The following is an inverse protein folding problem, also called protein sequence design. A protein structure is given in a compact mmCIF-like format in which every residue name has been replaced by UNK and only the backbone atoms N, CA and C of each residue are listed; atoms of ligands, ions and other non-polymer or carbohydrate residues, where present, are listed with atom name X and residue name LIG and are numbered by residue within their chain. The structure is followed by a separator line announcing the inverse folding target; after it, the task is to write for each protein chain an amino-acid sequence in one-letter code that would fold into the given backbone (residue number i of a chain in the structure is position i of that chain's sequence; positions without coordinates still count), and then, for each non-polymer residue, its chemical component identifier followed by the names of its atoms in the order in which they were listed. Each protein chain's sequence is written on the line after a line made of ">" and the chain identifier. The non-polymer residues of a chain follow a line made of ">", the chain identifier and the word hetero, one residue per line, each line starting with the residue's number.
data_IF_122809035529
#
_entry.id   IF_122809035529
#
_cell.length_a   1.000
_cell.length_b   1.000
_cell.length_c   1.000
_cell.angle_alpha   90.00
_cell.angle_beta   90.00
_cell.angle_gamma   90.00
#
_symmetry.space_group_name_H-M   'P 1'
#
loop_
_entity.id
_entity.type
_entity.pdbx_description
1 polymer ?
#
# COMPACT_ATOMS: atom_id res chain seq x y z
N UNK A 1 -2.92 -14.02 -7.79
CA UNK A 1 -1.60 -13.80 -7.77
C UNK A 1 -2.27 -13.73 -9.51
N UNK A 2 -2.94 -15.42 -10.14
CA UNK A 2 -2.66 -15.55 -11.30
C UNK A 2 -3.84 -14.44 -12.08
N UNK A 3 -5.57 -14.27 -11.62
CA UNK A 3 -5.75 -13.35 -12.31
C UNK A 3 -5.06 -11.54 -12.56
N UNK A 4 -4.37 -11.29 -11.54
CA UNK A 4 -3.17 -10.26 -11.76
C UNK A 4 -2.94 -10.18 -12.34
N UNK A 5 -2.19 -11.73 -13.37
CA UNK A 5 -0.83 -11.69 -14.02
C UNK A 5 -1.63 -11.70 -15.42
N UNK A 6 -3.00 -12.47 -15.49
CA UNK A 6 -4.00 -12.84 -16.76
C UNK A 6 -3.91 -11.37 -17.05
N UNK A 7 -4.40 -10.86 -16.34
CA UNK A 7 -4.71 -9.14 -16.63
C UNK A 7 -3.41 -7.94 -16.96
N UNK A 8 -2.48 -7.95 -16.67
CA UNK A 8 -1.49 -7.54 -16.51
C UNK A 8 -0.92 -7.61 -18.64
N UNK A 9 -0.96 -9.23 -18.85
CA UNK A 9 -0.60 -9.80 -20.26
C UNK A 9 -2.25 -9.44 -20.76
N UNK A 10 -3.01 -8.63 -20.55
CA UNK A 10 -4.30 -8.72 -21.43
C UNK A 10 -5.29 -9.74 -21.84
N UNK A 11 -5.15 -10.78 -20.87
CA UNK A 11 -5.29 -11.95 -21.52
C UNK A 11 -6.91 -11.88 -20.84
N UNK A 12 -7.48 -11.16 -19.52
CA UNK A 12 -8.66 -11.12 -19.16
C UNK A 12 -9.02 -9.15 -19.13
N UNK A 13 -9.76 -8.21 -19.53
CA UNK A 13 -10.43 -7.16 -19.37
C UNK A 13 -10.57 -6.29 -18.10
N UNK A 14 -10.19 -5.18 -18.07
CA UNK A 14 -10.19 -4.64 -16.64
C UNK A 14 -11.69 -5.12 -16.10
N UNK A 15 -12.67 -5.00 -16.82
CA UNK A 15 -14.10 -5.34 -15.94
C UNK A 15 -13.95 -6.54 -15.15
N UNK A 16 -13.49 -7.67 -15.74
CA UNK A 16 -13.83 -9.18 -15.80
C UNK A 16 -12.55 -9.06 -14.12
N UNK A 17 -11.19 -8.65 -14.17
CA UNK A 17 -10.39 -8.28 -12.97
C UNK A 17 -10.97 -7.10 -12.06
N UNK A 18 -12.03 -6.65 -11.95
CA UNK A 18 -12.71 -5.60 -11.10
C UNK A 18 -13.65 -6.73 -10.64
N UNK A 19 -14.17 -7.02 -11.20
CA UNK A 19 -15.77 -9.01 -10.69
C UNK A 19 -14.90 -9.86 -9.94
N UNK A 20 -13.60 -9.68 -10.45
CA UNK A 20 -12.95 -11.25 -9.66
C UNK A 20 -12.71 -10.61 -8.21
N UNK A 21 -12.17 -9.19 -8.43
CA UNK A 21 -11.67 -8.98 -6.83
C UNK A 21 -12.46 -8.52 -6.18
N UNK A 22 -13.92 -7.82 -6.45
CA UNK A 22 -15.14 -7.53 -5.99
C UNK A 22 -16.09 -8.67 -5.24
N UNK A 23 -16.04 -10.18 -6.27
CA UNK A 23 -16.25 -11.47 -5.49
C UNK A 23 -15.77 -11.72 -4.24
N UNK A 24 -14.44 -11.79 -4.08
CA UNK A 24 -13.19 -12.50 -3.50
C UNK A 24 -13.60 -11.21 -2.16
N UNK A 25 -13.82 -9.95 -2.28
CA UNK A 25 -13.35 -8.91 -1.30
C UNK A 25 -15.09 -9.04 -0.80
N UNK A 26 -16.55 -9.25 -1.03
CA UNK A 26 -17.65 -9.71 -0.63
C UNK A 26 -17.56 -10.98 0.16
N UNK A 27 -17.21 -12.29 -0.43
CA UNK A 27 -16.71 -13.54 0.35
C UNK A 27 -15.60 -13.33 1.89
N UNK A 28 -14.91 -12.52 1.72
CA UNK A 28 -14.09 -12.30 2.60
C UNK A 28 -14.46 -11.28 3.23
N UNK A 29 -15.69 -10.07 3.40
CA UNK A 29 -16.10 -9.67 4.31
C UNK A 29 -17.53 -10.58 4.63
N UNK A 30 -18.28 -11.31 3.96
CA UNK A 30 -19.44 -12.15 4.76
C UNK A 30 -18.41 -13.16 6.00
N UNK A 31 -17.15 -13.58 5.36
CA UNK A 31 -17.01 -14.41 6.16
C UNK A 31 -16.25 -13.86 7.62
N UNK A 32 -15.55 -13.03 7.72
CA UNK A 32 -15.10 -11.48 9.08
C UNK A 32 -16.27 -11.91 9.54
N UNK A 33 -17.97 -11.26 8.71
CA UNK A 33 -18.63 -11.47 9.76
C UNK A 33 -19.46 -12.42 10.43
N UNK A 34 -19.50 -13.27 9.77
CA UNK A 34 -19.54 -14.43 10.08
C UNK A 34 -18.83 -14.86 11.53
N UNK A 35 -17.63 -14.97 11.48
CA UNK A 35 -16.79 -15.24 12.82
C UNK A 35 -16.55 -13.91 14.04
N UNK A 36 -17.66 -12.66 13.43
CA UNK A 36 -17.99 -12.00 14.58
C UNK A 36 -16.71 -10.77 14.68
N UNK A 37 -16.11 -10.85 13.90
CA UNK A 37 -14.91 -8.90 13.59
C UNK A 37 -15.70 -8.17 13.90
N UNK A 38 -15.67 -7.07 15.00
CA UNK A 38 -15.78 -5.91 15.16
C UNK A 38 -15.70 -4.51 13.97
N UNK A 39 -14.27 -5.05 13.41
CA UNK A 39 -14.03 -3.58 12.01
C UNK A 39 -12.97 -4.73 11.32
N UNK A 40 -14.03 -4.65 10.17
CA UNK A 40 -13.18 -5.41 8.64
C UNK A 40 -12.54 -4.77 7.96
N UNK A 41 -11.62 -5.43 7.08
CA UNK A 41 -10.61 -5.01 6.20
C UNK A 41 -11.57 -6.33 5.03
N UNK A 42 -10.73 -5.07 3.61
CA UNK A 42 -11.39 -5.92 2.53
C UNK A 42 -10.61 -7.01 1.94
N UNK A 43 -9.51 -7.69 2.19
CA UNK A 43 -8.76 -8.51 2.25
C UNK A 43 -7.62 -8.57 1.51
N UNK A 44 -7.58 -7.26 0.56
CA UNK A 44 -6.20 -6.94 -0.10
C UNK A 44 -6.07 -7.76 -1.39
N UNK A 45 -6.81 -8.21 -2.28
CA UNK A 45 -7.05 -9.06 -3.27
C UNK A 45 -6.13 -8.79 -4.61
N UNK A 46 -5.98 -7.37 -4.66
CA UNK A 46 -5.77 -6.09 -5.84
C UNK A 46 -4.43 -6.12 -5.34
N UNK A 47 -3.91 -6.42 -4.34
CA UNK A 47 -2.30 -5.94 -3.88
C UNK A 47 -1.10 -7.47 -3.95
N UNK A 48 -0.06 -6.60 -4.40
CA UNK A 48 1.55 -8.12 -4.67
C UNK A 48 2.04 -8.09 -3.21
N UNK A 49 3.09 -6.97 -3.48
CA UNK A 49 3.70 -6.31 -2.23
C UNK A 49 3.42 -5.09 -1.49
N UNK A 50 3.04 -4.78 -0.29
CA UNK A 50 2.66 -3.20 0.04
C UNK A 50 3.84 -2.45 -0.26
N UNK A 51 4.48 -2.34 -0.88
CA UNK A 51 5.58 -1.24 -1.44
C UNK A 51 5.29 -1.49 -2.96
N UNK A 52 5.53 -2.47 -3.66
CA UNK A 52 5.28 -2.42 -4.82
C UNK A 52 3.79 -1.81 -5.36
N UNK A 53 2.94 -2.24 -4.59
CA UNK A 53 1.64 -1.96 -5.21
C UNK A 53 1.23 -0.34 -4.89
N UNK A 54 1.79 0.16 -3.86
CA UNK A 54 1.95 1.55 -3.61
C UNK A 54 2.77 2.23 -4.97
N UNK A 55 3.96 2.04 -4.95
CA UNK A 55 4.83 2.45 -5.80
C UNK A 55 4.42 2.67 -6.98
N UNK A 56 3.56 1.53 -7.91
CA UNK A 56 3.22 1.55 -8.85
C UNK A 56 1.52 2.38 -8.95
N UNK A 57 1.86 2.74 -8.12
CA UNK A 57 0.21 3.72 -8.06
C UNK A 57 0.60 5.31 -8.08
N UNK A 58 1.97 5.66 -7.13
CA UNK A 58 2.52 6.88 -7.08
C UNK A 58 3.08 7.02 -8.13
N UNK A 59 3.45 8.10 -8.44
CA UNK A 59 4.49 9.34 -9.34
C UNK A 59 5.91 9.18 -8.94
N UNK A 60 6.66 9.22 -9.77
CA UNK A 60 8.37 9.05 -9.16
C UNK A 60 9.41 7.71 -8.68
N UNK A 61 8.08 7.12 -9.05
CA UNK A 61 8.98 5.46 -9.36
C UNK A 61 8.91 4.54 -10.66
N UNK A 62 10.01 3.80 -10.55
CA UNK A 62 10.10 2.82 -11.71
C UNK A 62 10.25 1.52 -10.87
N UNK A 63 10.02 0.34 -11.85
CA UNK A 63 10.40 -0.74 -11.32
C UNK A 63 10.96 -1.62 -12.47
N UNK A 64 11.70 -2.56 -12.54
CA UNK A 64 12.20 -3.64 -12.96
C UNK A 64 11.64 -4.44 -13.32
N UNK A 65 11.75 -5.48 -14.66
CA UNK A 65 11.14 -6.37 -14.28
C UNK A 65 11.97 -7.70 -13.98
N UNK A 66 12.80 -7.54 -14.00
CA UNK A 66 13.59 -9.34 -13.67
C UNK A 66 14.92 -9.05 -12.18
N UNK A 67 14.45 -7.48 -11.81
CA UNK A 67 15.34 -7.43 -10.59
C UNK A 67 14.65 -7.77 -9.52
N UNK A 68 15.06 -9.22 -8.95
CA UNK A 68 14.01 -9.55 -7.88
C UNK A 68 15.57 -9.92 -6.91
N UNK A 69 15.00 -9.24 -5.51
CA UNK A 69 15.85 -9.03 -4.17
C UNK A 69 15.03 -10.42 -3.37
N UNK A 70 15.73 -11.00 -2.55
CA UNK A 70 15.16 -11.93 -1.76
C UNK A 70 15.27 -10.97 -0.12
N UNK A 71 13.94 -11.51 -0.05
CA UNK A 71 13.29 -10.94 1.31
C UNK A 71 13.16 -11.90 2.34
N UNK A 72 12.31 -12.42 2.95
CA UNK A 72 12.21 -13.20 4.24
C UNK A 72 11.85 -14.98 3.40
N UNK A 73 12.23 -15.71 4.11
CA UNK A 73 12.76 -17.30 3.62
C UNK A 73 12.64 -17.06 2.12
N UNK A 74 11.69 -17.78 1.63
CA UNK A 74 12.12 -18.30 -0.10
C UNK A 74 11.28 -16.83 -0.75
N UNK A 75 10.97 -16.23 0.00
CA UNK A 75 9.93 -15.10 -0.67
C UNK A 75 11.57 -13.90 -1.79
N UNK A 76 10.56 -13.72 -2.60
CA UNK A 76 11.54 -12.74 -3.53
C UNK A 76 10.46 -11.61 -3.88
N UNK A 77 10.57 -10.45 -3.37
CA UNK A 77 10.14 -9.10 -4.31
C UNK A 77 11.07 -7.96 -5.00
N UNK A 78 10.24 -7.57 -5.89
CA UNK A 78 11.31 -6.16 -6.60
C UNK A 78 10.81 -4.64 -5.91
N UNK A 79 12.10 -4.24 -5.28
CA UNK A 79 12.32 -3.31 -4.85
C UNK A 79 12.06 -2.31 -5.87
N UNK A 80 11.00 -1.15 -5.79
CA UNK A 80 10.94 0.12 -6.76
C UNK A 80 12.20 0.77 -6.38
N UNK A 81 12.39 1.59 -7.57
CA UNK A 81 13.17 2.85 -7.63
C UNK A 81 12.86 4.22 -7.85
N UNK A 82 12.92 4.81 -6.59
CA UNK A 82 12.48 6.19 -6.89
C UNK A 82 13.70 7.09 -7.50
N UNK A 83 12.82 7.39 -9.07
CA UNK A 83 13.86 8.47 -10.11
C UNK A 83 13.22 9.64 -10.38
N UNK A 84 12.84 10.61 -9.34
CA UNK A 84 12.00 11.66 -9.62
C UNK A 84 10.83 12.09 -8.41
N UNK A 85 10.46 13.48 -8.48
CA UNK A 85 9.22 13.56 -7.32
C UNK A 85 8.20 12.62 -7.14
N UNK A 86 7.90 12.76 -5.75
CA UNK A 86 7.03 11.62 -5.69
C UNK A 86 5.55 12.36 -5.44
N UNK A 87 4.55 11.84 -6.04
CA UNK A 87 3.66 12.57 -6.18
C UNK A 87 2.14 11.51 -6.27
N UNK A 88 0.81 11.66 -6.10
CA UNK A 88 -0.22 10.56 -5.78
C UNK A 88 -0.77 11.10 -7.21
N UNK A 89 -1.10 9.96 -7.95
CA UNK A 89 -1.58 10.04 -9.13
C UNK A 89 -3.04 10.03 -9.66
N UNK A 90 -3.53 8.94 -8.79
CA UNK A 90 -5.58 8.66 -8.79
C UNK A 90 -5.34 8.38 -7.46
N UNK A 91 -6.59 8.32 -7.19
CA UNK A 91 -6.89 7.22 -5.62
C UNK A 91 -6.22 6.21 -5.96
N UNK A 92 -5.88 5.52 -4.56
CA UNK A 92 -5.19 4.03 -4.93
C UNK A 92 -6.01 3.12 -4.15
N UNK A 93 -6.40 3.00 -3.16
CA UNK A 93 -7.30 2.07 -2.22
C UNK A 93 -8.62 2.66 -2.28
N UNK A 94 -9.13 3.65 -2.29
CA UNK A 94 -10.79 4.14 -2.01
C UNK A 94 -11.59 3.38 -2.73
N UNK A 95 -11.32 2.87 -3.59
CA UNK A 95 -12.91 2.10 -4.95
C UNK A 95 -12.74 0.91 -4.03
N UNK A 96 -11.84 0.32 -3.58
CA UNK A 96 -12.15 -1.12 -2.96
C UNK A 96 -12.61 -1.24 -1.37
N UNK A 97 -12.11 -0.34 -0.79
CA UNK A 97 -12.20 -0.20 0.96
C UNK A 97 -13.63 0.35 0.69
N UNK A 98 -14.13 1.43 -0.35
CA UNK A 98 -15.73 1.81 -0.39
C UNK A 98 -16.77 0.89 -1.19
N UNK A 99 -15.85 0.04 -1.83
CA UNK A 99 -16.87 -0.95 -2.35
C UNK A 99 -16.99 -2.29 -0.94
N UNK A 100 -16.16 -2.72 -0.13
CA UNK A 100 -16.19 -3.18 0.98
C UNK A 100 -16.62 -2.97 2.13
N UNK A 101 -17.04 -1.19 2.07
CA UNK A 101 -17.88 -0.75 3.26
C UNK A 101 -18.95 -0.79 3.09
N UNK A 102 -19.66 -0.65 1.27
CA UNK A 102 -20.98 -0.83 0.68
C UNK A 102 -21.28 -2.59 0.98
N UNK A 103 -21.25 -3.48 1.59
CA UNK A 103 -21.05 -4.68 1.25
C UNK A 103 -21.86 -4.93 3.29
N UNK A 104 -21.06 -4.28 4.05
CA UNK A 104 -21.46 -4.36 5.54
C UNK A 104 -21.88 -3.15 6.73
N UNK A 105 -22.09 -3.11 7.61
CA UNK A 105 -22.59 -1.93 8.29
C UNK A 105 -21.97 -1.62 9.35
N UNK A 106 -21.33 -2.73 9.65
CA UNK A 106 -19.48 -2.55 10.74
C UNK A 106 -17.97 -1.61 10.14
N UNK A 107 -17.66 -0.77 10.28
CA UNK A 107 -16.81 -0.52 9.93
C UNK A 107 -15.77 -0.83 9.52
N UNK A 108 -15.27 -0.39 8.05
CA UNK A 108 -14.09 -0.61 7.04
C UNK A 108 -12.92 -0.11 7.64
N UNK A 109 -12.06 -1.02 7.91
CA UNK A 109 -10.37 -0.47 7.74
C UNK A 109 -9.91 -0.41 6.43
N UNK A 110 -9.59 1.23 6.34
CA UNK A 110 -8.43 1.20 5.44
C UNK A 110 -7.30 0.15 5.58
N UNK A 111 -6.42 0.42 4.46
CA UNK A 111 -5.04 -0.14 4.69
C UNK A 111 -4.32 0.17 3.69
N UNK A 112 -2.93 1.46 4.37
CA UNK A 112 -2.24 2.04 3.94
C UNK A 112 -0.65 1.17 4.22
N UNK A 113 0.12 1.52 3.61
CA UNK A 113 1.55 1.97 3.59
C UNK A 113 2.45 3.00 3.95
N UNK A 114 3.15 2.79 5.59
CA UNK A 114 3.47 4.33 5.42
C UNK A 114 4.38 4.81 4.48
N UNK A 115 4.87 5.96 4.74
CA UNK A 115 6.27 6.65 4.25
C UNK A 115 7.79 5.83 4.32
N UNK A 116 7.79 5.52 5.39
CA UNK A 116 9.07 5.00 5.86
C UNK A 116 9.07 4.15 5.44
N UNK A 117 8.33 2.93 5.40
CA UNK A 117 8.44 1.90 4.42
C UNK A 117 8.15 1.99 3.54
N UNK A 118 8.04 2.65 3.03
CA UNK A 118 7.90 3.24 1.35
C UNK A 118 9.01 3.11 0.69
N UNK A 119 9.96 4.29 1.15
CA UNK A 119 11.36 4.83 1.33
C UNK A 119 12.42 3.57 1.49
N UNK A 120 12.24 3.03 2.67
CA UNK A 120 13.09 1.96 2.99
C UNK A 120 13.34 0.85 2.21
N UNK A 121 12.05 0.15 1.89
CA UNK A 121 11.76 -0.93 0.75
C UNK A 121 12.09 -0.64 -0.72
N UNK A 122 12.08 0.98 -0.63
CA UNK A 122 12.80 1.25 -1.97
C UNK A 122 14.20 1.47 -2.13
N UNK A 123 14.63 1.69 -3.58
CA UNK A 123 16.50 2.19 -3.71
C UNK A 123 16.28 3.80 -3.89
N UNK A 124 16.25 4.35 -3.12
CA UNK A 124 16.04 6.10 -2.61
C UNK A 124 16.60 6.91 -3.66
N UNK A 125 16.57 7.95 -4.44
CA UNK A 125 17.11 8.86 -5.13
C UNK A 125 18.01 9.54 -4.34
N UNK A 126 19.20 10.01 -4.99
CA UNK A 126 20.34 10.87 -4.01
C UNK A 126 20.67 12.05 -4.24
N UNK A 127 20.03 12.36 -5.38
CA UNK A 127 20.01 14.08 -5.62
C UNK A 127 19.35 15.05 -4.56
N UNK A 128 18.49 14.39 -4.08
CA UNK A 128 17.32 15.08 -2.94
C UNK A 128 17.96 14.61 -1.23
N UNK A 129 17.74 14.99 -0.14
CA UNK A 129 17.96 14.42 1.31
C UNK A 129 16.75 13.23 1.25
N UNK A 130 16.74 12.58 2.19
CA UNK A 130 16.25 11.35 3.02
C UNK A 130 14.36 11.92 2.90
N UNK A 131 14.99 12.96 3.93
CA UNK A 131 14.16 13.77 4.43
C UNK A 131 13.06 14.70 3.64
N UNK A 132 13.43 15.30 2.39
CA UNK A 132 12.40 15.45 1.25
C UNK A 132 11.85 14.35 0.48
N UNK A 133 12.32 13.18 0.38
CA UNK A 133 12.24 12.05 -0.39
C UNK A 133 10.77 11.59 0.56
N UNK A 134 11.11 11.05 1.74
CA UNK A 134 10.04 10.80 2.76
C UNK A 134 8.77 11.84 3.04
N UNK A 135 8.85 13.26 2.76
CA UNK A 135 7.65 14.12 2.96
C UNK A 135 7.26 14.01 1.96
N UNK A 136 7.50 13.80 0.85
CA UNK A 136 7.01 13.75 -0.69
C UNK A 136 5.93 12.59 -0.75
N UNK A 137 6.92 11.49 -0.11
CA UNK A 137 5.63 10.19 -0.35
C UNK A 137 4.67 10.48 1.27
N UNK A 138 5.16 10.57 2.31
CA UNK A 138 3.82 11.11 3.45
C UNK A 138 2.37 12.23 2.78
N UNK A 139 2.83 13.02 2.39
CA UNK A 139 2.25 14.30 1.61
C UNK A 139 1.19 13.34 0.36
N UNK A 140 1.83 12.15 -0.40
CA UNK A 140 1.22 11.31 -0.92
C UNK A 140 -0.29 10.38 -0.51
N UNK A 141 0.29 10.10 0.94
CA UNK A 141 -0.54 9.05 1.38
C UNK A 141 -1.14 9.75 2.44
N UNK A 142 -0.91 11.09 2.80
CA UNK A 142 -1.97 11.97 3.68
C UNK A 142 -3.44 12.31 2.50
N UNK A 143 -3.28 12.37 1.39
CA UNK A 143 -3.87 12.86 0.08
C UNK A 143 -4.91 11.47 -0.27
N UNK A 144 -4.95 10.27 -0.16
CA UNK A 144 -5.35 8.89 0.02
C UNK A 144 -5.90 8.86 1.25
N UNK A 145 -5.54 8.92 2.47
CA UNK A 145 -6.34 8.89 3.54
C UNK A 145 -7.48 10.01 3.77
N UNK A 146 -7.42 11.81 3.33
CA UNK A 146 -8.26 12.52 3.10
C UNK A 146 -9.50 12.15 2.08
N UNK A 147 -9.35 11.18 0.89
CA UNK A 147 -10.42 10.77 -0.06
C UNK A 147 -10.89 9.43 0.98
N UNK A 148 -10.24 8.66 1.58
CA UNK A 148 -10.75 7.54 2.36
C UNK A 148 -11.75 8.21 3.41
N UNK A 149 -11.36 9.35 4.07
CA UNK A 149 -12.38 9.61 4.88
C UNK A 149 -13.52 10.73 4.31
N UNK A 150 -13.16 11.07 3.25
CA UNK A 150 -14.31 12.10 2.66
C UNK A 150 -15.24 10.82 2.21
N UNK A 151 -15.04 9.70 1.60
CA UNK A 151 -15.58 8.40 1.17
C UNK A 151 -16.15 7.61 2.28
N UNK A 152 -16.11 8.37 3.64
CA UNK A 152 -16.86 7.69 4.34
C UNK A 152 -16.13 6.20 5.63
N UNK A 153 -15.07 6.15 5.07
CA UNK A 153 -13.84 5.40 5.60
C UNK A 153 -13.02 5.87 6.78
N UNK A 154 -13.80 5.36 8.02
CA UNK A 154 -13.59 5.93 9.55
C UNK A 154 -12.40 5.60 10.23
N UNK A 155 -12.05 4.51 10.27
CA UNK A 155 -10.51 3.75 10.62
C UNK A 155 -9.81 3.34 9.10
N UNK A 156 -8.63 4.07 9.37
CA UNK A 156 -7.18 3.99 8.59
C UNK A 156 -6.33 3.49 9.38
N UNK A 157 -5.56 2.52 8.94
CA UNK A 157 -4.54 2.02 9.27
C UNK A 157 -3.24 2.07 8.39
N UNK A 158 -1.95 2.37 8.75
CA UNK A 158 -0.93 2.86 8.50
C UNK A 158 0.15 2.02 8.87
N UNK A 159 0.77 1.18 7.84
CA UNK A 159 1.39 -0.12 8.39
C UNK A 159 2.99 0.65 8.22
N UNK A 160 3.94 0.86 9.09
CA UNK A 160 5.46 1.26 9.36
C UNK A 160 6.01 0.25 9.86
N UNK A 161 6.17 -1.05 9.02
CA UNK A 161 7.15 -2.33 9.42
C UNK A 161 8.55 -1.89 9.22
N UNK A 162 9.04 -1.06 8.51
CA UNK A 162 10.26 -0.50 8.57
C UNK A 162 10.87 -0.20 9.49
N UNK A 163 10.29 0.56 9.92
CA UNK A 163 10.53 1.42 11.55
C UNK A 163 11.07 0.45 12.87
N UNK A 164 10.62 -1.15 13.15
CA UNK A 164 11.70 -1.96 13.61
C UNK A 164 12.73 -2.33 12.82
N UNK A 165 12.37 -2.42 11.18
CA UNK A 165 13.75 -3.18 10.78
C UNK A 165 15.10 -1.97 11.11
N UNK A 166 14.84 -0.72 10.62
CA UNK A 166 15.88 -0.21 10.55
C UNK A 166 16.47 0.72 11.77
N UNK A 167 15.92 0.23 12.96
CA UNK A 167 16.47 1.24 14.13
C UNK A 167 17.77 0.66 14.88
N UNK A 168 19.08 0.64 14.62
CA UNK A 168 20.20 0.26 15.09
C UNK A 168 19.90 1.23 16.81
N UNK A 169 20.36 0.19 17.72
CA UNK A 169 20.29 0.60 18.95
C UNK A 169 20.60 1.98 19.74
N UNK A 170 21.90 2.41 18.69
CA UNK A 170 22.49 3.87 18.74
C UNK A 170 22.21 5.11 18.19
N UNK A 171 21.43 5.17 17.47
CA UNK A 171 20.62 5.63 16.27
C UNK A 171 20.09 6.76 17.08
N UNK A 172 19.65 6.86 17.87
CA UNK A 172 18.22 7.76 18.95
C UNK A 172 17.95 8.77 17.74
N UNK A 173 18.58 9.69 17.45
CA UNK A 173 18.46 10.88 16.57
C UNK A 173 17.41 10.69 15.43
N UNK A 174 17.78 9.26 14.38
CA UNK A 174 17.54 8.89 13.32
C UNK A 174 15.79 8.07 13.76
N UNK A 175 16.29 8.10 14.95
CA UNK A 175 14.50 7.32 15.01
C UNK A 175 13.44 8.37 15.29
N UNK A 176 14.08 9.21 16.22
CA UNK A 176 13.03 10.73 16.42
C UNK A 176 12.91 11.13 14.83
N UNK A 177 13.06 11.24 14.03
CA UNK A 177 13.57 11.91 12.56
C UNK A 177 12.26 11.00 11.80
N UNK A 178 12.08 9.63 12.31
CA UNK A 178 11.36 8.74 11.48
C UNK A 178 9.58 8.89 12.26
N UNK A 179 10.11 8.89 13.15
CA UNK A 179 8.85 9.05 14.24
C UNK A 179 8.14 10.22 14.05
N UNK A 180 8.57 11.26 13.45
CA UNK A 180 7.89 12.46 13.29
C UNK A 180 7.52 12.84 11.56
N UNK A 181 7.40 11.56 11.46
CA UNK A 181 7.23 10.74 9.81
C UNK A 181 5.86 10.00 9.54
N UNK A 182 6.24 9.46 10.44
CA UNK A 182 5.07 8.07 10.75
C UNK A 182 4.23 8.67 11.42
#
# INVERSE_FOLDING_TARGET
>A
KANRSAYRRGEITRQEYVDFNKKKIADCVKWQEDIGLDVLVHGEYERNDMVEYFGEALGGFLFTQKAWVQSYGTRCVKPPIIWGDVYRKSPITVEWSVYAQSLTKKPMKGMLTGPVTILNWSFPREDISIKESISQIALAIRDEVLDLEENGIRVIQIDEAALREKLPLRKSDWYREYLDFA
#
